data_IF_294679967498
#
_entry.id   IF_294679967498
#
_cell.length_a   1.000
_cell.length_b   1.000
_cell.length_c   1.000
_cell.angle_alpha   90.00
_cell.angle_beta   90.00
_cell.angle_gamma   90.00
#
_symmetry.space_group_name_H-M   'P 1'
#
loop_
_entity.id
_entity.type
_entity.pdbx_description
1 polymer ?
#
# COMPACT_ATOMS: atom_id res chain seq x y z
N UNK A 1 -28.23 39.07 22.12
CA UNK A 1 -27.30 38.26 20.99
C UNK A 1 -26.03 39.26 21.35
N UNK A 2 -24.58 38.58 21.46
CA UNK A 2 -23.59 38.98 21.76
C UNK A 2 -23.49 39.70 19.83
N UNK A 3 -22.74 40.93 19.64
CA UNK A 3 -22.73 41.14 18.62
C UNK A 3 -21.23 41.45 18.61
N UNK A 4 -20.54 40.13 17.90
CA UNK A 4 -19.33 39.58 17.47
C UNK A 4 -18.43 41.45 16.54
N UNK A 5 -17.72 41.47 16.71
CA UNK A 5 -17.01 42.59 15.97
C UNK A 5 -16.53 41.83 14.86
N UNK A 6 -17.04 42.22 13.62
CA UNK A 6 -16.83 42.14 12.53
C UNK A 6 -15.30 42.62 11.66
N UNK A 7 -14.50 43.08 12.29
CA UNK A 7 -13.46 43.88 11.83
C UNK A 7 -12.43 42.42 11.35
N UNK A 8 -11.68 43.00 10.43
CA UNK A 8 -11.12 42.17 9.61
C UNK A 8 -9.52 41.68 11.02
N UNK A 9 -9.37 40.68 11.58
CA UNK A 9 -7.75 40.52 12.37
C UNK A 9 -7.12 39.68 11.40
N UNK A 10 -5.46 40.75 10.99
CA UNK A 10 -4.62 39.61 10.44
C UNK A 10 -4.26 38.48 11.18
N UNK A 11 -3.61 37.37 10.35
CA UNK A 11 -3.25 36.39 10.80
C UNK A 11 -1.98 36.58 11.53
N UNK A 12 -1.33 36.32 12.68
CA UNK A 12 -0.35 36.85 13.40
C UNK A 12 0.46 35.27 13.11
N UNK A 13 0.09 34.29 12.60
CA UNK A 13 0.72 32.74 12.99
C UNK A 13 1.60 32.57 11.85
N UNK A 14 2.45 31.67 12.24
CA UNK A 14 3.25 31.23 11.40
C UNK A 14 2.79 30.23 9.60
N UNK A 15 3.25 31.04 8.48
CA UNK A 15 2.69 30.04 8.12
C UNK A 15 3.99 28.69 7.47
N UNK A 16 3.19 27.66 7.38
CA UNK A 16 3.61 25.78 7.13
C UNK A 16 4.20 26.73 5.47
N UNK A 17 5.77 25.59 5.62
CA UNK A 17 6.13 25.73 3.75
C UNK A 17 5.04 25.14 3.09
N UNK A 18 5.49 26.21 1.54
CA UNK A 18 4.58 25.01 0.37
C UNK A 18 4.77 23.43 0.06
N UNK A 19 6.07 23.33 0.47
CA UNK A 19 6.44 21.84 0.29
C UNK A 19 5.42 20.81 0.89
N UNK A 20 5.49 20.90 2.12
CA UNK A 20 5.11 19.92 2.61
C UNK A 20 2.98 20.23 3.02
N UNK A 21 2.59 20.60 1.73
CA UNK A 21 1.26 21.18 2.36
C UNK A 21 0.63 19.38 1.94
N UNK A 22 1.04 18.55 1.37
CA UNK A 22 0.26 16.59 0.89
C UNK A 22 0.27 16.39 2.71
N UNK A 23 1.36 16.65 3.48
CA UNK A 23 1.48 15.95 4.80
C UNK A 23 0.27 16.73 5.88
N UNK A 24 -0.30 18.03 5.58
CA UNK A 24 -1.83 17.87 6.86
C UNK A 24 -2.68 17.16 6.16
N UNK A 25 -2.45 16.90 4.90
CA UNK A 25 -3.41 16.03 4.55
C UNK A 25 -3.31 14.51 4.89
N UNK A 26 -2.49 14.17 4.45
CA UNK A 26 -2.02 12.78 5.17
C UNK A 26 -1.87 12.44 6.84
N UNK A 27 -1.27 13.62 7.87
CA UNK A 27 -2.07 13.52 9.08
C UNK A 27 -3.19 13.52 9.90
N UNK A 28 -3.82 14.43 9.09
CA UNK A 28 -5.07 14.49 9.02
C UNK A 28 -6.36 12.84 8.48
N UNK A 29 -5.22 12.27 7.58
CA UNK A 29 -6.31 11.24 7.20
C UNK A 29 -5.74 9.89 8.17
N UNK A 30 -4.47 10.03 8.49
CA UNK A 30 -4.07 8.72 9.44
C UNK A 30 -4.48 8.96 10.66
N UNK A 31 -4.57 10.33 11.12
CA UNK A 31 -4.92 10.23 12.59
C UNK A 31 -6.60 9.81 12.76
N UNK A 32 -7.28 10.11 11.52
CA UNK A 32 -8.72 9.68 11.53
C UNK A 32 -9.08 8.10 11.55
N UNK A 33 -7.71 7.55 11.10
CA UNK A 33 -7.78 5.91 11.12
C UNK A 33 -7.31 5.45 12.22
N UNK A 34 -6.21 5.70 12.88
CA UNK A 34 -5.81 5.71 14.34
C UNK A 34 -6.29 5.94 15.19
N UNK A 35 -7.48 6.67 15.23
CA UNK A 35 -8.01 7.01 16.50
C UNK A 35 -9.50 6.36 16.64
N UNK A 36 -9.78 5.81 15.03
CA UNK A 36 -11.14 4.76 15.43
C UNK A 36 -10.61 2.66 15.94
N UNK A 37 -11.37 2.53 16.84
CA UNK A 37 -10.84 1.09 17.46
C UNK A 37 -10.92 0.14 16.31
N UNK A 38 -12.05 0.11 15.50
CA UNK A 38 -12.10 -0.65 14.58
C UNK A 38 -10.74 -1.01 13.93
N UNK A 39 -10.41 0.57 12.92
CA UNK A 39 -9.18 0.15 11.95
C UNK A 39 -7.81 -0.24 13.09
N UNK A 40 -7.94 0.28 14.47
CA UNK A 40 -6.50 -0.43 15.18
C UNK A 40 -6.81 -1.78 15.98
N UNK A 41 -8.24 -2.39 15.74
CA UNK A 41 -7.99 -3.67 15.79
C UNK A 41 -7.95 -4.40 14.63
N UNK A 42 -8.29 -4.15 13.36
CA UNK A 42 -7.55 -4.45 12.41
C UNK A 42 -5.61 -4.86 11.91
N UNK A 43 -5.40 -3.40 11.94
CA UNK A 43 -3.69 -3.70 12.52
C UNK A 43 -3.48 -4.11 13.75
N UNK A 44 -3.74 -4.44 14.39
CA UNK A 44 -3.68 -5.61 15.21
C UNK A 44 -3.63 -6.75 15.04
N UNK A 45 -4.66 -6.81 14.19
CA UNK A 45 -5.04 -8.44 13.70
C UNK A 45 -3.74 -8.84 12.77
N UNK A 46 -3.01 -7.48 11.73
CA UNK A 46 -2.38 -7.42 10.41
C UNK A 46 -1.43 -7.87 11.62
N UNK A 47 -0.53 -7.82 12.55
CA UNK A 47 0.89 -7.59 13.55
C UNK A 47 0.67 -9.02 13.56
N UNK A 48 -0.34 -10.08 13.82
CA UNK A 48 -0.17 -11.14 14.72
C UNK A 48 0.94 -11.94 14.18
N UNK A 49 0.62 -12.08 12.43
CA UNK A 49 1.95 -12.62 11.81
C UNK A 49 2.90 -12.09 11.97
N UNK A 50 3.70 -11.06 11.99
CA UNK A 50 5.30 -10.66 12.16
C UNK A 50 5.24 -11.49 13.72
N UNK A 51 4.45 -10.96 14.38
CA UNK A 51 4.69 -11.52 16.07
C UNK A 51 5.21 -12.95 15.55
N UNK A 52 4.32 -13.87 15.12
CA UNK A 52 4.59 -15.23 14.57
C UNK A 52 6.00 -15.84 14.18
N UNK A 53 6.32 -14.82 12.99
CA UNK A 53 7.29 -15.13 12.47
C UNK A 53 8.54 -14.75 13.29
N UNK A 54 8.81 -13.56 14.80
CA UNK A 54 9.46 -13.37 15.19
C UNK A 54 9.79 -14.37 16.40
N UNK A 55 8.72 -15.25 16.77
CA UNK A 55 8.26 -16.49 17.72
C UNK A 55 9.46 -16.56 17.05
N UNK A 56 9.12 -17.74 15.68
CA UNK A 56 9.60 -18.46 14.79
C UNK A 56 11.34 -18.35 14.78
N UNK A 57 11.62 -17.12 14.45
CA UNK A 57 12.98 -16.91 14.40
C UNK A 57 13.98 -17.20 15.81
N UNK A 58 13.03 -16.79 16.81
CA UNK A 58 13.44 -16.94 18.20
C UNK A 58 13.99 -18.54 18.54
N UNK A 59 12.43 -19.56 18.41
CA UNK A 59 13.07 -20.52 18.35
C UNK A 59 13.68 -21.38 17.87
N UNK A 60 14.16 -21.11 16.03
CA UNK A 60 15.25 -21.81 15.36
C UNK A 60 16.33 -21.30 16.24
N UNK A 61 17.17 -20.12 16.49
CA UNK A 61 18.08 -19.96 17.34
C UNK A 61 18.57 -20.49 18.72
N UNK A 62 17.39 -20.69 19.57
CA UNK A 62 17.24 -21.80 20.48
C UNK A 62 17.55 -22.62 20.39
N UNK A 63 17.55 -23.35 19.61
CA UNK A 63 17.10 -24.90 19.34
C UNK A 63 17.87 -25.39 18.25
N UNK A 64 18.84 -25.52 17.83
CA UNK A 64 19.77 -25.59 16.53
C UNK A 64 19.57 -26.82 15.99
N UNK A 65 18.83 -28.18 16.98
CA UNK A 65 18.66 -29.39 16.23
C UNK A 65 17.17 -29.48 15.73
N UNK A 66 16.83 -28.08 15.69
CA UNK A 66 14.79 -28.09 15.09
C UNK A 66 15.50 -27.32 13.89
N UNK A 67 16.21 -28.04 12.83
CA UNK A 67 15.83 -27.20 11.43
C UNK A 67 14.72 -27.59 10.53
N UNK A 68 13.63 -26.37 10.94
CA UNK A 68 12.49 -26.69 10.73
C UNK A 68 12.06 -25.60 8.94
N UNK A 69 12.85 -24.41 9.50
CA UNK A 69 12.87 -24.12 7.72
C UNK A 69 14.32 -22.80 7.95
N UNK A 70 15.14 -23.07 7.04
CA UNK A 70 16.39 -21.84 6.51
C UNK A 70 15.64 -20.52 6.45
N UNK A 71 16.40 -19.20 7.68
CA UNK A 71 15.66 -18.32 7.68
C UNK A 71 16.73 -17.47 6.31
N UNK A 72 15.90 -17.79 5.02
CA UNK A 72 16.65 -16.92 3.81
C UNK A 72 16.04 -15.98 3.54
N UNK A 73 16.11 -15.26 2.35
CA UNK A 73 15.65 -14.42 1.14
C UNK A 73 13.72 -15.00 0.88
N UNK A 74 13.97 -16.32 0.72
CA UNK A 74 12.37 -17.03 0.65
C UNK A 74 11.43 -16.39 1.97
N UNK A 75 12.20 -17.03 2.70
CA UNK A 75 11.51 -16.47 4.44
C UNK A 75 11.08 -15.26 4.48
N UNK A 76 11.40 -14.00 3.81
CA UNK A 76 10.77 -12.64 3.77
C UNK A 76 10.23 -12.69 2.93
N UNK A 77 10.33 -12.85 1.32
CA UNK A 77 9.31 -12.92 0.21
C UNK A 77 8.07 -13.86 0.97
N UNK A 78 8.10 -15.01 1.24
CA UNK A 78 6.71 -15.53 1.98
C UNK A 78 6.27 -14.72 2.76
N UNK A 79 7.11 -13.71 3.79
CA UNK A 79 6.57 -13.32 4.68
C UNK A 79 5.64 -12.23 4.17
N UNK A 80 6.22 -11.26 3.07
CA UNK A 80 5.69 -9.65 2.49
C UNK A 80 4.49 -10.00 1.48
N UNK A 81 4.35 -11.22 1.11
CA UNK A 81 3.57 -11.97 0.25
C UNK A 81 2.21 -12.20 1.01
N UNK A 82 2.36 -12.55 2.15
CA UNK A 82 1.20 -13.17 3.03
C UNK A 82 0.62 -11.81 3.61
N UNK A 83 1.60 -10.73 4.40
CA UNK A 83 1.06 -9.53 4.34
C UNK A 83 0.57 -8.62 3.74
N UNK A 84 0.64 -8.83 1.95
CA UNK A 84 -0.06 -8.01 1.03
C UNK A 84 -1.49 -8.44 1.03
N UNK A 85 -2.24 -9.05 1.64
CA UNK A 85 -3.51 -9.92 1.73
C UNK A 85 -4.35 -8.57 2.74
N UNK A 86 -3.12 -8.52 4.34
CA UNK A 86 -3.49 -7.28 5.05
C UNK A 86 -3.78 -6.11 4.22
N UNK A 87 -2.08 -5.30 3.36
CA UNK A 87 -2.53 -4.28 2.68
C UNK A 87 -3.96 -4.35 1.77
N UNK A 88 -4.33 -5.71 1.31
CA UNK A 88 -5.64 -5.77 0.30
C UNK A 88 -6.60 -5.58 1.27
N UNK A 89 -6.79 -5.87 2.57
CA UNK A 89 -8.51 -5.52 2.89
C UNK A 89 -8.06 -4.14 3.69
N UNK A 90 -6.58 -3.35 4.17
CA UNK A 90 -6.72 -1.97 4.20
C UNK A 90 -6.97 -1.19 3.00
N UNK A 91 -6.47 -1.52 1.41
CA UNK A 91 -7.40 -0.99 0.72
C UNK A 91 -8.41 -0.90 0.73
N UNK A 92 -9.37 -2.11 0.22
CA UNK A 92 -10.85 -2.59 0.37
C UNK A 92 -11.32 -1.41 1.25
N UNK A 93 -11.25 -1.38 2.71
CA UNK A 93 -11.79 -1.03 3.88
C UNK A 93 -11.57 0.47 4.23
N UNK A 94 -10.59 0.65 4.88
CA UNK A 94 -10.35 2.38 5.03
C UNK A 94 -9.45 3.15 3.43
N UNK A 95 -9.02 2.39 3.10
CA UNK A 95 -8.65 3.12 1.54
C UNK A 95 -9.31 3.08 0.14
N UNK A 96 -10.55 2.43 0.37
CA UNK A 96 -11.57 2.76 -0.47
C UNK A 96 -12.46 4.41 -0.16
N UNK A 97 -12.11 4.81 1.45
CA UNK A 97 -13.29 5.32 1.70
C UNK A 97 -12.49 7.04 1.64
N UNK A 98 -11.13 7.00 1.16
CA UNK A 98 -9.84 8.23 1.41
C UNK A 98 -11.18 9.45 0.39
N UNK A 99 -10.99 9.34 -0.96
CA UNK A 99 -11.61 10.18 -1.70
C UNK A 99 -13.12 9.78 -1.86
N UNK A 100 -13.55 8.84 -1.89
CA UNK A 100 -15.37 8.39 -2.02
C UNK A 100 -15.90 9.10 -0.73
N UNK A 101 -15.51 9.28 0.56
CA UNK A 101 -16.07 10.18 1.33
C UNK A 101 -15.89 11.76 1.62
N UNK A 102 -15.00 11.95 0.73
CA UNK A 102 -14.74 13.68 0.41
C UNK A 102 -15.60 14.08 -0.28
N UNK A 103 -15.72 13.28 -1.60
CA UNK A 103 -16.60 12.82 -3.14
C UNK A 103 -18.28 13.35 -2.35
N UNK A 104 -18.60 12.38 -1.33
CA UNK A 104 -20.17 12.58 -0.91
C UNK A 104 -19.78 13.61 0.11
N UNK A 105 -19.36 14.31 0.92
CA UNK A 105 -19.20 15.38 1.65
C UNK A 105 -18.83 17.24 0.61
N UNK A 106 -18.74 16.83 -0.50
CA UNK A 106 -18.19 17.83 -1.01
C UNK A 106 -16.80 18.71 -0.47
N UNK A 107 -15.79 17.83 0.16
CA UNK A 107 -14.95 18.48 0.70
C UNK A 107 -13.71 18.88 -0.03
N UNK A 108 -13.55 18.27 -1.36
CA UNK A 108 -12.38 18.13 -2.55
C UNK A 108 -12.85 19.82 -3.07
N UNK A 109 -14.14 20.45 -2.95
CA UNK A 109 -13.98 21.77 -3.06
C UNK A 109 -13.13 22.58 -2.03
N UNK A 110 -13.16 22.22 -0.96
CA UNK A 110 -12.91 22.96 0.13
C UNK A 110 -11.31 22.57 0.56
N UNK A 111 -11.02 21.74 -0.16
CA UNK A 111 -9.46 21.73 -0.24
C UNK A 111 -8.88 22.15 -1.52
N UNK A 112 -9.25 22.43 -2.52
CA UNK A 112 -9.27 22.95 -3.73
C UNK A 112 -8.99 24.55 -3.84
N UNK A 113 -10.26 24.96 -2.69
CA UNK A 113 -10.37 26.20 -2.56
C UNK A 113 -9.01 27.05 -1.66
N UNK A 114 -8.09 26.25 -0.97
CA UNK A 114 -6.84 26.35 -0.57
C UNK A 114 -5.60 26.37 -1.42
N UNK A 115 -4.50 27.07 -1.07
CA UNK A 115 -3.68 27.35 -2.48
C UNK A 115 -2.89 25.55 -2.24
N UNK A 116 -3.76 24.30 -2.15
CA UNK A 116 -3.13 23.42 -2.35
C UNK A 116 -3.92 22.65 -4.12
N UNK A 117 -2.77 22.20 -4.64
CA UNK A 117 -2.73 21.23 -5.83
C UNK A 117 -3.21 20.04 -5.93
N UNK A 118 -3.68 19.96 -7.26
CA UNK A 118 -4.35 18.67 -7.02
C UNK A 118 -3.34 17.14 -6.65
N UNK A 119 -1.99 17.01 -7.42
CA UNK A 119 -0.91 16.49 -6.73
C UNK A 119 -0.59 16.63 -5.21
N UNK A 120 -1.24 17.70 -4.77
CA UNK A 120 -0.93 17.39 -3.30
C UNK A 120 -1.86 16.78 -2.78
N UNK A 121 -2.97 16.61 -2.97
CA UNK A 121 -4.31 16.21 -2.24
C UNK A 121 -4.54 14.88 -2.68
N UNK A 122 -3.81 14.00 -4.47
CA UNK A 122 -4.15 12.81 -4.33
C UNK A 122 -2.84 12.47 -3.81
N UNK A 123 -1.14 13.08 -3.56
CA UNK A 123 -0.04 12.26 -2.71
C UNK A 123 -0.37 12.50 -1.25
N UNK A 124 -1.14 13.10 -0.93
CA UNK A 124 -1.32 13.23 0.55
C UNK A 124 -2.22 12.13 1.08
N UNK A 125 -3.44 11.97 -0.21
CA UNK A 125 -3.90 10.58 0.13
C UNK A 125 -3.57 9.43 0.14
N UNK A 126 -2.69 9.15 -1.03
CA UNK A 126 -1.74 7.99 -0.96
C UNK A 126 -0.46 7.99 0.17
N UNK A 127 0.17 9.01 0.74
CA UNK A 127 0.84 8.88 1.94
C UNK A 127 -0.34 8.31 3.18
N UNK A 128 -1.09 8.62 3.35
CA UNK A 128 -1.88 7.74 4.33
C UNK A 128 -2.38 6.33 4.29
N UNK A 129 -2.32 5.86 2.64
CA UNK A 129 -2.07 3.99 2.25
C UNK A 129 -0.86 3.74 2.57
N UNK A 130 0.09 4.37 2.25
CA UNK A 130 1.32 4.06 1.75
C UNK A 130 1.81 3.98 3.63
N UNK A 131 1.58 5.20 4.55
CA UNK A 131 1.87 4.56 6.02
C UNK A 131 1.27 3.38 6.66
N UNK A 132 -0.45 2.97 5.99
CA UNK A 132 -0.52 1.84 6.50
C UNK A 132 -0.60 0.90 5.96
N UNK A 133 0.66 0.56 4.86
CA UNK A 133 1.02 -0.67 4.36
C UNK A 133 2.28 -0.29 5.07
N UNK A 134 3.13 0.33 5.07
CA UNK A 134 4.26 0.57 5.74
C UNK A 134 3.99 0.05 7.11
N UNK A 135 3.49 0.16 7.92
CA UNK A 135 2.86 -0.42 9.31
C UNK A 135 2.64 -1.92 9.42
N UNK A 136 1.99 -2.24 8.22
CA UNK A 136 1.58 -3.70 8.03
C UNK A 136 2.86 -4.43 7.15
N UNK A 137 3.71 -3.63 6.11
CA UNK A 137 4.83 -4.37 5.85
C UNK A 137 5.92 -4.35 6.12
N UNK A 138 6.71 -3.41 5.81
CA UNK A 138 8.00 -3.05 5.31
C UNK A 138 8.22 -2.63 6.59
N UNK A 139 7.84 -2.31 7.86
CA UNK A 139 8.33 -1.70 9.17
C UNK A 139 8.42 -3.57 9.65
N UNK A 140 7.12 -4.04 9.87
CA UNK A 140 7.64 -5.47 10.38
C UNK A 140 8.78 -6.19 9.80
N UNK A 141 8.69 -6.13 8.64
CA UNK A 141 10.10 -6.84 7.64
C UNK A 141 11.04 -6.68 7.95
N UNK A 142 11.26 -5.37 7.84
CA UNK A 142 12.32 -4.62 8.54
C UNK A 142 13.25 -4.96 10.11
N UNK A 143 11.90 -5.44 11.02
CA UNK A 143 12.17 -5.46 12.74
C UNK A 143 12.61 -7.37 12.06
N UNK A 144 12.03 -7.63 11.47
CA UNK A 144 11.84 -9.24 11.60
C UNK A 144 13.77 -9.63 11.05
N UNK A 145 14.02 -8.99 9.82
CA UNK A 145 15.18 -8.44 9.30
C UNK A 145 16.88 -8.02 10.53
N UNK A 146 16.48 -7.01 11.21
CA UNK A 146 17.05 -6.31 12.34
C UNK A 146 17.15 -7.78 13.44
N UNK A 147 15.86 -8.46 13.80
CA UNK A 147 15.65 -9.41 14.50
C UNK A 147 16.90 -10.86 14.67
N UNK A 148 16.76 -10.98 13.32
CA UNK A 148 17.62 -12.20 12.62
C UNK A 148 19.00 -11.74 12.47
N UNK A 149 19.39 -10.51 12.09
CA UNK A 149 20.58 -9.89 12.00
C UNK A 149 21.28 -9.95 13.77
N UNK A 150 20.66 -9.69 14.93
CA UNK A 150 20.82 -9.60 16.33
C UNK A 150 21.16 -11.43 16.97
N UNK A 151 20.47 -12.35 16.22
CA UNK A 151 20.65 -13.58 16.74
C UNK A 151 21.52 -14.59 15.71
N UNK A 152 21.76 -14.19 14.87
CA UNK A 152 22.49 -15.21 13.78
C UNK A 152 23.85 -14.76 14.21
N UNK A 153 25.09 -15.46 13.68
CA UNK A 153 25.99 -15.30 13.36
C UNK A 153 26.64 -14.35 12.30
N UNK A 154 26.72 -12.97 13.23
CA UNK A 154 26.70 -11.54 12.29
C UNK A 154 27.41 -11.44 11.21
N UNK A 155 28.40 -12.04 11.04
CA UNK A 155 29.33 -11.79 9.66
C UNK A 155 29.08 -12.69 8.63
N UNK A 156 28.42 -13.81 8.79
CA UNK A 156 27.79 -14.83 8.00
C UNK A 156 26.46 -14.38 7.41
N UNK A 157 25.90 -14.03 7.84
CA UNK A 157 24.41 -13.39 7.38
C UNK A 157 24.57 -11.89 6.61
N UNK A 158 25.56 -10.97 7.39
CA UNK A 158 25.62 -9.80 6.49
C UNK A 158 26.05 -9.88 5.40
N UNK A 159 26.68 -10.89 5.12
CA UNK A 159 28.00 -11.34 4.11
C UNK A 159 27.18 -11.00 3.03
N UNK A 160 25.89 -12.49 3.31
CA UNK A 160 24.74 -13.25 2.31
C UNK A 160 23.81 -12.27 1.55
N UNK A 161 23.41 -11.90 2.98
CA UNK A 161 21.89 -10.56 3.16
C UNK A 161 22.01 -9.54 3.12
N UNK A 162 23.39 -8.29 2.74
CA UNK A 162 22.93 -7.28 3.05
C UNK A 162 22.00 -6.24 2.00
N UNK A 163 21.83 -6.49 1.01
CA UNK A 163 20.60 -6.73 0.06
C UNK A 163 19.51 -6.52 0.32
N UNK A 164 19.41 -7.50 1.26
CA UNK A 164 17.84 -8.14 1.62
C UNK A 164 16.71 -6.29 2.28
N UNK A 165 17.65 -5.84 3.45
CA UNK A 165 16.99 -4.69 3.51
C UNK A 165 16.36 -3.31 1.95
N UNK A 166 17.14 -3.43 1.37
CA UNK A 166 16.79 -3.18 0.22
C UNK A 166 15.48 -3.52 -1.03
N UNK A 167 15.94 -4.67 -0.61
CA UNK A 167 14.23 -5.56 -1.41
C UNK A 167 13.22 -5.23 -0.70
N UNK A 168 13.23 -5.42 0.17
CA UNK A 168 12.07 -5.45 1.53
C UNK A 168 12.25 -4.06 1.14
N UNK A 169 12.20 -3.36 1.31
CA UNK A 169 11.46 -1.32 0.98
C UNK A 169 11.71 -1.22 -0.58
N UNK A 170 12.24 -1.57 -1.78
CA UNK A 170 11.69 -1.69 -3.20
C UNK A 170 10.68 -2.45 -3.36
N UNK A 171 10.75 -3.72 -2.96
CA UNK A 171 9.18 -4.32 -3.31
C UNK A 171 8.24 -4.04 -2.80
N UNK A 172 8.55 -3.43 -1.40
CA UNK A 172 6.93 -2.86 -0.64
C UNK A 172 6.77 -1.68 -0.89
N UNK A 173 7.07 -0.55 -1.48
CA UNK A 173 7.36 0.80 -2.24
C UNK A 173 6.20 0.21 -3.81
N UNK A 174 6.46 -0.46 -4.31
CA UNK A 174 6.23 -0.96 -5.56
C UNK A 174 4.88 -1.42 -5.40
N UNK A 175 4.51 -2.51 -4.37
CA UNK A 175 3.28 -2.78 -4.25
C UNK A 175 2.39 -2.34 -3.30
N UNK A 176 2.72 -1.17 -2.45
CA UNK A 176 1.51 -0.10 -1.81
C UNK A 176 1.52 0.55 -3.01
N UNK A 177 2.63 1.12 -3.43
CA UNK A 177 2.43 2.22 -4.47
C UNK A 177 1.24 2.44 -5.56
N UNK A 178 1.24 0.90 -5.89
CA UNK A 178 0.20 -0.06 -6.62
C UNK A 178 -0.87 0.03 -6.40
N UNK A 179 -1.18 -0.86 -5.66
CA UNK A 179 -2.34 -0.96 -4.72
C UNK A 179 -3.41 0.13 -4.04
N UNK A 180 -2.12 1.48 -3.44
CA UNK A 180 -2.69 3.09 -3.19
C UNK A 180 -3.39 3.90 -4.16
N UNK A 181 -2.48 3.58 -5.30
CA UNK A 181 -2.73 4.28 -6.50
C UNK A 181 -4.31 4.03 -7.01
N UNK A 182 -4.08 2.50 -7.45
CA UNK A 182 -5.88 1.45 -7.55
C UNK A 182 -6.97 1.83 -6.84
N UNK A 183 -6.78 1.75 -5.88
CA UNK A 183 -7.68 1.93 -4.84
C UNK A 183 -7.83 3.55 -4.38
N UNK A 184 -7.09 4.49 -4.77
CA UNK A 184 -7.46 5.80 -4.66
C UNK A 184 -8.27 6.69 -6.01
N UNK A 185 -7.45 5.69 -7.13
CA UNK A 185 -9.04 5.32 -8.65
C UNK A 185 -10.09 4.74 -8.35
N UNK A 186 -10.24 3.66 -7.52
CA UNK A 186 -11.27 3.15 -7.51
C UNK A 186 -12.31 4.14 -7.03
N UNK A 187 -11.67 4.44 -5.60
CA UNK A 187 -12.41 5.59 -4.56
C UNK A 187 -13.17 6.75 -5.00
N UNK A 188 -11.98 7.26 -6.17
CA UNK A 188 -13.01 8.43 -7.15
C UNK A 188 -13.66 8.38 -8.04
N UNK A 189 -14.41 6.82 -8.23
CA UNK A 189 -15.05 7.05 -8.94
C UNK A 189 -16.44 6.60 -8.20
N UNK A 190 -16.50 6.63 -7.18
CA UNK A 190 -18.06 6.30 -6.52
C UNK A 190 -17.89 7.77 -4.99
N UNK A 191 -18.85 7.95 -4.89
CA UNK A 191 -19.50 8.87 -3.60
C UNK A 191 -19.75 7.69 -2.56
N UNK A 192 -19.63 6.17 -2.49
CA UNK A 192 -19.39 5.30 -1.54
C UNK A 192 -18.43 4.62 -1.18
N UNK A 193 -17.91 4.60 -0.38
CA UNK A 193 -16.48 3.56 0.13
C UNK A 193 -17.15 2.25 0.02
N UNK A 194 -18.10 1.71 0.40
CA UNK A 194 -18.44 0.40 -0.02
C UNK A 194 -18.28 0.04 -1.30
N UNK A 195 -18.93 0.82 -2.72
CA UNK A 195 -18.84 0.54 -3.34
C UNK A 195 -17.34 0.54 -4.41
N UNK A 196 -16.53 1.64 -3.73
CA UNK A 196 -15.14 1.97 -4.07
C UNK A 196 -14.74 0.30 -3.53
N UNK A 197 -14.71 0.03 -2.59
CA UNK A 197 -13.94 -0.79 -2.02
C UNK A 197 -14.47 -2.21 -3.10
N UNK A 198 -15.71 -2.36 -3.36
CA UNK A 198 -16.15 -3.51 -4.25
C UNK A 198 -15.43 -3.72 -5.34
N UNK A 199 -15.35 -2.20 -6.05
CA UNK A 199 -14.99 -2.10 -7.35
C UNK A 199 -13.13 -2.46 -6.98
N UNK A 200 -12.34 -1.89 -6.19
CA UNK A 200 -11.34 -2.51 -6.00
C UNK A 200 -10.83 -3.63 -5.79
N UNK A 201 -11.81 -4.25 -5.08
CA UNK A 201 -11.86 -6.14 -5.42
C UNK A 201 -11.94 -6.44 -5.93
N UNK A 202 -13.34 -6.43 -7.11
CA UNK A 202 -13.73 -6.84 -8.10
C UNK A 202 -12.95 -7.27 -9.00
N UNK A 203 -11.81 -5.69 -8.83
CA UNK A 203 -10.79 -5.43 -10.23
C UNK A 203 -9.95 -6.69 -9.62
N UNK A 204 -9.11 -7.01 -8.52
CA UNK A 204 -8.16 -7.78 -8.19
C UNK A 204 -8.54 -9.56 -8.60
N UNK A 205 -10.43 -9.80 -7.74
CA UNK A 205 -10.78 -11.12 -7.95
C UNK A 205 -10.83 -11.59 -9.18
N UNK A 206 -11.55 -10.49 -10.21
CA UNK A 206 -11.81 -11.12 -11.66
C UNK A 206 -10.50 -11.11 -12.23
N UNK A 207 -9.30 -10.17 -12.25
CA UNK A 207 -8.10 -10.58 -12.31
C UNK A 207 -7.42 -12.23 -12.67
N UNK A 208 -7.90 -12.02 -11.35
CA UNK A 208 -7.55 -13.36 -11.02
C UNK A 208 -8.04 -14.60 -11.48
N UNK A 209 -9.53 -14.93 -11.33
CA UNK A 209 -10.71 -15.61 -11.94
C UNK A 209 -9.85 -15.76 -13.50
N UNK A 210 -10.17 -14.67 -14.20
CA UNK A 210 -9.16 -14.20 -15.39
C UNK A 210 -8.68 -14.82 -16.04
N UNK A 211 -7.43 -14.75 -14.75
CA UNK A 211 -5.86 -15.70 -15.26
C UNK A 211 -6.13 -17.25 -15.26
N UNK A 212 -7.06 -17.50 -14.01
CA UNK A 212 -6.90 -19.07 -13.92
C UNK A 212 -7.84 -19.50 -14.99
N UNK A 213 -8.66 -18.83 -15.43
CA UNK A 213 -9.36 -19.54 -16.65
C UNK A 213 -8.96 -19.57 -17.98
N UNK A 214 -7.95 -18.46 -18.04
CA UNK A 214 -7.06 -18.38 -19.34
C UNK A 214 -6.28 -19.33 -19.51
N UNK A 215 -5.28 -19.73 -18.06
CA UNK A 215 -4.36 -20.94 -17.79
C UNK A 215 -5.22 -22.09 -18.54
N UNK A 216 -5.94 -23.04 -17.93
CA UNK A 216 -6.84 -23.43 -17.62
C UNK A 216 -7.67 -24.02 -18.99
N UNK A 217 -7.85 -22.99 -20.24
CA UNK A 217 -8.01 -23.58 -21.65
C UNK A 217 -6.64 -23.55 -22.43
N UNK A 218 -5.84 -22.89 -22.31
CA UNK A 218 -5.30 -22.41 -23.05
C UNK A 218 -3.52 -23.52 -22.89
N UNK A 219 -3.68 -24.32 -21.32
CA UNK A 219 -2.60 -24.60 -21.24
C UNK A 219 -1.34 -23.71 -20.88
N UNK A 220 -1.58 -22.37 -20.94
CA UNK A 220 -0.15 -21.51 -21.19
C UNK A 220 0.11 -20.55 -20.00
N UNK A 221 0.81 -20.93 -19.15
CA UNK A 221 0.51 -20.43 -17.50
C UNK A 221 1.54 -18.82 -18.18
N UNK A 222 1.81 -18.52 -19.51
CA UNK A 222 2.50 -17.20 -19.52
C UNK A 222 0.82 -15.91 -18.74
N UNK A 223 0.03 -16.76 -19.12
CA UNK A 223 -1.32 -16.09 -19.26
C UNK A 223 -2.26 -15.49 -17.26
N UNK A 224 -0.54 -15.90 -16.91
CA UNK A 224 -0.84 -15.53 -14.99
C UNK A 224 -0.60 -14.26 -15.44
N UNK A 225 0.09 -13.39 -16.58
CA UNK A 225 0.08 -11.99 -16.33
C UNK A 225 -1.45 -11.08 -15.90
N UNK A 226 -2.37 -11.75 -16.28
CA UNK A 226 -3.44 -11.06 -16.35
C UNK A 226 -4.21 -10.99 -14.76
N UNK A 227 -3.33 -11.67 -13.59
CA UNK A 227 -3.95 -11.97 -12.64
C UNK A 227 -2.91 -10.48 -11.75
N UNK A 228 -3.77 -9.60 -11.43
CA UNK A 228 -2.68 -8.59 -10.44
C UNK A 228 -2.12 -9.21 -8.66
N UNK A 229 -2.57 -10.00 -8.03
CA UNK A 229 -1.55 -10.78 -6.89
C UNK A 229 -0.86 -11.81 -8.17
N UNK A 230 -0.78 -12.63 -9.39
CA UNK A 230 0.08 -12.93 -9.34
C UNK A 230 1.22 -12.36 -10.32
N UNK A 231 1.03 -11.01 -10.87
CA UNK A 231 1.95 -10.08 -10.87
C UNK A 231 2.81 -9.93 -10.20
N UNK A 232 2.12 -9.28 -8.60
CA UNK A 232 2.98 -9.13 -7.63
C UNK A 232 3.74 -10.20 -6.95
N UNK A 233 3.36 -11.52 -7.21
CA UNK A 233 4.66 -12.54 -6.56
C UNK A 233 5.59 -12.68 -7.87
N UNK A 234 5.20 -12.61 -9.32
CA UNK A 234 6.42 -12.25 -9.67
C UNK A 234 7.09 -11.42 -9.99
N UNK A 235 6.76 -10.22 -9.23
CA UNK A 235 7.59 -9.03 -9.15
C UNK A 235 8.47 -9.43 -8.23
N UNK A 236 7.94 -10.60 -6.64
CA UNK A 236 8.75 -10.24 -5.71
C UNK A 236 10.02 -11.17 -6.20
N UNK A 237 10.57 -11.97 -7.72
CA UNK A 237 10.85 -12.45 -7.99
C UNK A 237 12.49 -11.57 -7.83
N UNK A 238 12.06 -10.80 -8.97
CA UNK A 238 13.36 -9.86 -9.06
C UNK A 238 13.92 -8.87 -8.07
N UNK A 239 12.97 -9.04 -6.76
CA UNK A 239 13.70 -8.23 -5.42
C UNK A 239 14.13 -9.57 -4.67
N UNK A 240 14.09 -10.48 -4.56
CA UNK A 240 14.22 -11.47 -3.68
C UNK A 240 14.99 -12.89 -3.87
N UNK A 241 14.92 -12.61 -5.99
CA UNK A 241 15.39 -14.11 -6.10
C UNK A 241 14.23 -15.11 -5.86
N UNK A 242 14.36 -16.53 -6.62
CA UNK A 242 13.25 -17.44 -6.52
C UNK A 242 13.43 -17.89 -8.04
N UNK A 243 12.29 -18.83 -8.62
CA UNK A 243 12.11 -19.22 -9.47
C UNK A 243 10.76 -18.69 -10.69
N UNK A 244 10.84 -18.29 -11.81
CA UNK A 244 10.08 -17.77 -12.62
C UNK A 244 8.62 -18.35 -12.33
N UNK A 245 7.50 -17.66 -11.87
CA UNK A 245 6.03 -18.41 -11.48
C UNK A 245 5.49 -18.27 -12.91
N UNK A 246 5.66 -17.86 -14.33
CA UNK A 246 4.91 -17.87 -15.42
C UNK A 246 5.41 -18.11 -16.93
N UNK A 247 7.26 -18.09 -16.58
CA UNK A 247 7.93 -18.63 -18.02
C UNK A 247 8.33 -17.18 -18.62
N UNK A 248 7.47 -16.25 -18.23
CA UNK A 248 7.88 -15.05 -18.87
C UNK A 248 8.74 -14.18 -17.73
N UNK A 249 9.47 -13.18 -18.37
CA UNK A 249 10.59 -12.21 -18.05
C UNK A 249 9.76 -11.28 -17.15
N UNK A 250 10.13 -11.24 -15.90
CA UNK A 250 10.01 -10.13 -14.74
C UNK A 250 9.51 -9.28 -14.95
N UNK A 251 10.14 -8.27 -16.30
CA UNK A 251 10.09 -6.75 -16.53
C UNK A 251 8.60 -7.16 -17.09
N UNK A 252 8.47 -8.07 -17.89
CA UNK A 252 6.83 -8.49 -18.24
C UNK A 252 5.40 -7.56 -17.77
N UNK A 253 5.92 -8.48 -16.39
CA UNK A 253 5.18 -8.59 -15.13
C UNK A 253 5.05 -6.98 -15.17
N UNK A 254 6.44 -6.21 -14.15
CA UNK A 254 6.49 -5.07 -14.41
C UNK A 254 5.95 -4.06 -14.89
N UNK A 255 6.24 -4.35 -16.02
CA UNK A 255 5.75 -3.02 -17.37
C UNK A 255 3.90 -3.59 -17.12
N UNK A 256 3.09 -4.83 -17.09
CA UNK A 256 1.97 -4.59 -17.17
C UNK A 256 1.48 -3.82 -15.51
N UNK A 257 2.10 -4.43 -14.43
CA UNK A 257 1.53 -3.84 -13.59
C UNK A 257 1.80 -1.79 -13.11
N UNK A 258 3.30 -1.24 -14.09
CA UNK A 258 3.19 0.09 -14.38
C UNK A 258 1.89 0.73 -15.03
N UNK A 259 1.49 -0.42 -16.20
CA UNK A 259 0.41 0.33 -16.97
C UNK A 259 -0.81 0.31 -16.28
N UNK A 260 -1.12 -0.60 -15.06
CA UNK A 260 -2.34 -0.52 -14.35
C UNK A 260 -2.31 0.86 -13.05
N UNK A 261 -0.91 1.21 -12.92
CA UNK A 261 -0.29 2.25 -12.19
C UNK A 261 -0.65 3.97 -12.86
N UNK A 262 -0.47 3.79 -13.92
CA UNK A 262 -0.55 4.91 -15.36
C UNK A 262 -2.03 4.91 -15.36
N UNK A 263 -2.34 4.13 -15.87
CA UNK A 263 -4.66 4.13 -15.73
C UNK A 263 -4.73 4.48 -14.73
N UNK A 264 -4.46 4.17 -13.43
CA UNK A 264 -5.22 4.57 -12.32
C UNK A 264 -4.48 6.02 -12.05
N UNK A 265 -3.07 6.51 -12.36
CA UNK A 265 -2.88 8.16 -12.42
C UNK A 265 -4.18 8.96 -13.52
N UNK A 266 -4.34 8.71 -14.30
CA UNK A 266 -5.18 9.09 -15.27
C UNK A 266 -6.32 9.00 -15.14
N UNK A 267 -6.87 8.34 -13.96
CA UNK A 267 -8.29 8.27 -13.57
C UNK A 267 -8.59 9.05 -12.57
N UNK A 268 -7.49 9.26 -11.77
CA UNK A 268 -7.49 10.14 -11.02
C UNK A 268 -6.85 11.71 -11.23
N UNK A 269 -5.90 11.99 -12.46
CA UNK A 269 -5.90 13.24 -13.26
C UNK A 269 -7.61 13.46 -13.62
N UNK A 270 -8.22 13.36 -13.87
CA UNK A 270 -9.70 13.42 -14.68
C UNK A 270 -10.72 13.55 -14.08
N UNK A 271 -10.73 12.87 -12.35
CA UNK A 271 -11.50 12.71 -11.32
C UNK A 271 -11.31 14.03 -10.53
N UNK A 272 -10.49 14.03 -10.32
CA UNK A 272 -10.14 15.28 -9.16
C UNK A 272 -9.87 16.46 -9.84
N UNK A 273 -11.09 16.99 -10.07
CA UNK A 273 -10.93 18.53 -10.75
C UNK A 273 -12.02 19.72 -9.95
N UNK A 274 -11.07 20.68 -9.99
CA UNK A 274 -12.03 21.88 -9.07
C UNK A 274 -13.69 22.11 -9.91
N UNK A 275 -14.69 21.85 -9.50
CA UNK A 275 -15.73 22.96 -10.16
C UNK A 275 -15.80 23.88 -9.89
N UNK A 276 -15.52 24.50 -11.52
CA UNK A 276 -15.37 25.29 -12.26
C UNK A 276 -17.15 25.66 -11.59
N UNK A 277 -17.48 27.02 -11.29
CA UNK A 277 -18.43 27.31 -11.04
C UNK A 277 -18.73 28.35 -12.40
N UNK A 278 -19.38 27.73 -12.80
CA UNK A 278 -19.73 28.48 -13.79
C UNK A 278 -20.93 29.88 -13.70
N UNK A 279 -20.68 31.05 -13.51
CA UNK A 279 -21.00 31.98 -13.31
C UNK A 279 -22.26 32.12 -14.57
#
# INVERSE_FOLDING_TARGET
MPIYDLSYRAYRGTFSSHRWRWATIAKAGLAYYLTRKLYLAFLFIGLIHPIARGVYIWIAHSNPEVELIKIDSEFFRGFILVQGFFLMMACIWPGARLIARDLKTNAIQLYLSKPLSRLDYVVGKLAVVAAIGGILITAPALILFLMELGLSTTSVFISTYWWLPLAIIGYSAVVILAAGLTVLAASSLSRSGAYAGLLFFGLIFFSQVAAGLLVLITRNEAFGVVSLPDLARQISTMFFGGALEFGLHPIASFLVYATVVAVSMCILRRRVKAVEIVT
#
